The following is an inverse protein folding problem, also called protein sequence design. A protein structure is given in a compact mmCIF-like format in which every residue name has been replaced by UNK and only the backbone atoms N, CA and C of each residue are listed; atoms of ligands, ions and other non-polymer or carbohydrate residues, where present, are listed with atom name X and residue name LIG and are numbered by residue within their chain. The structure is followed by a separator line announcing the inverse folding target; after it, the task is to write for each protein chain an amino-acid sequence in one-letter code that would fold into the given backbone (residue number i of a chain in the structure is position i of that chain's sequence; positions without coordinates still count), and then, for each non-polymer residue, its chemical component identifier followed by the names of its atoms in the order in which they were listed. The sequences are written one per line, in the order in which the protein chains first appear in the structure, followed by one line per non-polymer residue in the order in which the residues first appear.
data_IF_427950830262
#
_entry.id   IF_427950830262
#
_cell.length_a   1.000
_cell.length_b   1.000
_cell.length_c   1.000
_cell.angle_alpha   90.00
_cell.angle_beta   90.00
_cell.angle_gamma   90.00
#
_symmetry.space_group_name_H-M   'P 1'
#
loop_
_entity.id
_entity.type
_entity.pdbx_description
1 polymer ?
#
# COMPACT_ATOMS: atom_id res chain seq x y z
N UNK A 1 -20.81 -5.38 13.08
CA UNK A 1 -19.41 -5.33 12.43
C UNK A 1 -18.77 -3.33 12.91
N UNK A 2 -19.88 -2.88 12.36
CA UNK A 2 -18.83 -1.34 13.07
C UNK A 2 -18.52 -1.33 14.21
N UNK A 3 -19.28 -2.27 15.47
CA UNK A 3 -18.70 -1.07 17.03
C UNK A 3 -17.61 -2.49 16.85
N UNK A 4 -17.03 -3.37 16.04
CA UNK A 4 -15.70 -4.58 16.43
C UNK A 4 -14.90 -3.29 15.52
N UNK A 5 -14.88 -2.41 14.70
CA UNK A 5 -13.96 -1.46 13.94
C UNK A 5 -13.59 -0.01 14.98
N UNK A 6 -14.40 -0.27 16.12
CA UNK A 6 -14.41 1.33 16.65
C UNK A 6 -15.04 2.37 16.02
N UNK A 7 -15.87 1.82 15.15
CA UNK A 7 -16.57 2.77 13.94
C UNK A 7 -17.97 3.16 14.72
N UNK A 8 -18.39 4.43 14.03
CA UNK A 8 -19.74 4.84 14.90
C UNK A 8 -20.52 5.47 13.35
N UNK A 9 -21.56 5.13 13.17
CA UNK A 9 -22.18 5.74 12.13
C UNK A 9 -23.86 5.82 12.85
N UNK A 10 -24.25 7.16 12.31
CA UNK A 10 -24.85 8.33 12.74
C UNK A 10 -25.51 9.37 11.57
N UNK A 11 -26.61 10.03 11.99
CA UNK A 11 -27.37 11.01 10.81
C UNK A 11 -26.25 12.16 10.76
N UNK A 12 -24.86 12.13 11.57
CA UNK A 12 -24.13 13.59 11.43
C UNK A 12 -22.79 12.65 10.76
N UNK A 13 -23.03 11.18 10.97
CA UNK A 13 -21.39 10.54 10.15
C UNK A 13 -22.26 9.51 9.62
N UNK A 14 -22.79 9.81 8.18
CA UNK A 14 -23.90 8.96 7.45
C UNK A 14 -22.91 8.23 6.85
N UNK A 15 -21.53 8.55 6.63
CA UNK A 15 -20.33 7.79 5.36
C UNK A 15 -19.33 7.36 6.20
N UNK A 16 -18.79 6.17 7.09
CA UNK A 16 -17.61 5.39 7.54
C UNK A 16 -16.83 4.64 7.02
N UNK A 17 -15.53 4.97 7.17
CA UNK A 17 -14.87 3.59 6.32
C UNK A 17 -14.09 2.59 7.52
N UNK A 18 -14.18 1.95 7.61
CA UNK A 18 -13.33 0.82 8.87
C UNK A 18 -12.74 0.06 8.65
N UNK A 19 -11.68 -0.72 9.46
CA UNK A 19 -10.82 -2.11 8.73
C UNK A 19 -11.09 -3.06 9.78
N UNK A 20 -11.83 -4.56 9.47
CA UNK A 20 -11.87 -5.15 10.24
C UNK A 20 -10.91 -6.27 10.14
N UNK A 21 -10.18 -7.01 10.87
CA UNK A 21 -9.41 -7.59 11.21
C UNK A 21 -7.56 -6.94 9.98
N UNK A 22 -6.54 -7.62 9.80
CA UNK A 22 -5.69 -6.90 8.75
C UNK A 22 -5.61 -6.66 7.43
N UNK A 23 -6.75 -7.52 6.95
CA UNK A 23 -7.02 -7.55 5.39
C UNK A 23 -8.48 -7.43 5.29
N UNK A 24 -9.38 -6.86 6.10
CA UNK A 24 -10.71 -6.70 5.65
C UNK A 24 -11.08 -4.71 5.49
N UNK A 25 -11.50 -4.32 4.54
CA UNK A 25 -11.84 -2.83 4.64
C UNK A 25 -13.55 -2.58 4.21
N UNK A 26 -13.89 -2.37 5.43
CA UNK A 26 -15.57 -2.17 5.19
C UNK A 26 -15.99 -0.82 4.69
N UNK A 27 -16.88 0.02 3.83
CA UNK A 27 -17.35 1.36 3.15
C UNK A 27 -19.06 1.18 3.88
N UNK A 28 -19.16 1.55 4.82
CA UNK A 28 -20.75 2.06 5.09
C UNK A 28 -21.20 3.69 4.76
N UNK A 29 -22.49 3.49 4.20
CA UNK A 29 -23.44 4.61 4.00
C UNK A 29 -24.53 4.50 4.70
N UNK A 30 -24.62 5.42 5.09
CA UNK A 30 -26.64 5.15 5.35
C UNK A 30 -27.33 6.53 5.00
N UNK A 31 -28.88 6.84 5.40
CA UNK A 31 -29.55 7.84 5.36
C UNK A 31 -28.70 8.92 6.06
N UNK A 32 -28.62 10.42 5.75
CA UNK A 32 -29.48 11.13 4.67
C UNK A 32 -29.16 10.57 3.01
N UNK A 33 -27.48 10.19 3.27
CA UNK A 33 -26.23 9.81 1.92
C UNK A 33 -27.02 9.12 0.83
N UNK A 34 -27.62 8.23 1.89
CA UNK A 34 -27.80 6.68 0.61
C UNK A 34 -29.50 6.53 0.23
N UNK A 35 -30.30 6.66 -0.62
CA UNK A 35 -31.65 6.89 -0.80
C UNK A 35 -32.67 6.07 0.38
N UNK A 36 -33.88 6.36 0.97
CA UNK A 36 -34.65 5.96 1.70
C UNK A 36 -34.71 4.82 2.04
N UNK A 37 -35.12 4.22 0.64
CA UNK A 37 -35.77 3.33 0.14
C UNK A 37 -34.62 2.09 0.51
N UNK A 38 -33.45 1.98 0.17
CA UNK A 38 -32.48 1.56 0.49
C UNK A 38 -31.70 1.31 1.82
N UNK A 39 -31.83 2.75 2.49
CA UNK A 39 -31.12 2.76 4.05
C UNK A 39 -29.96 2.62 4.49
N UNK A 40 -29.64 0.97 4.19
CA UNK A 40 -28.29 0.84 4.56
C UNK A 40 -27.28 0.45 3.07
N UNK A 41 -26.13 1.32 2.59
CA UNK A 41 -25.14 0.55 1.70
C UNK A 41 -24.10 0.18 2.13
N UNK A 42 -23.36 -1.19 1.95
CA UNK A 42 -21.96 -1.70 2.34
C UNK A 42 -21.27 -2.28 1.66
N UNK A 43 -20.08 -2.25 1.88
CA UNK A 43 -19.32 -2.69 0.41
C UNK A 43 -17.95 -2.52 1.42
N UNK A 44 -17.84 -4.66 1.40
CA UNK A 44 -17.02 -5.12 1.68
C UNK A 44 -15.80 -5.62 0.89
N UNK A 45 -14.28 -4.96 0.94
CA UNK A 45 -12.65 -5.92 0.43
C UNK A 45 -12.28 -6.26 1.69
N UNK A 46 -12.12 -7.44 0.75
CA UNK A 46 -11.27 -8.70 1.21
C UNK A 46 -10.19 -8.65 0.70
N UNK A 47 -8.78 -8.17 1.28
CA UNK A 47 -7.29 -7.79 0.23
C UNK A 47 -7.01 -9.46 1.01
N UNK A 48 -7.01 -10.16 -0.57
CA UNK A 48 -5.87 -11.38 -0.24
C UNK A 48 -4.85 -11.12 -0.59
N UNK A 49 -3.40 -11.35 0.53
CA UNK A 49 -2.59 -11.15 0.90
C UNK A 49 -1.36 -12.38 0.16
N UNK A 50 -2.12 -12.87 -0.86
CA UNK A 50 -1.14 -13.99 -1.48
C UNK A 50 -0.06 -13.69 -1.76
N UNK A 51 1.29 -14.31 -1.18
CA UNK A 51 2.45 -14.12 -1.69
C UNK A 51 2.76 -14.29 -3.73
N UNK A 52 3.03 -13.12 -4.16
CA UNK A 52 3.13 -14.07 -5.79
C UNK A 52 4.36 -14.52 -5.60
N UNK A 53 4.32 -15.49 -6.55
CA UNK A 53 5.89 -16.31 -6.64
C UNK A 53 6.23 -15.78 -8.45
N UNK A 54 7.30 -15.81 -8.46
CA UNK A 54 7.85 -15.40 -9.99
C UNK A 54 7.52 -16.20 -11.24
N UNK A 55 7.21 -17.68 -10.48
CA UNK A 55 6.60 -18.82 -11.50
C UNK A 55 5.15 -17.86 -12.27
N UNK A 56 4.29 -17.52 -11.51
CA UNK A 56 2.92 -17.29 -11.53
C UNK A 56 2.94 -16.19 -12.73
N UNK A 57 4.34 -14.70 -11.99
CA UNK A 57 4.28 -13.88 -12.85
C UNK A 57 4.30 -14.46 -14.25
N UNK A 58 5.74 -15.28 -14.35
CA UNK A 58 5.74 -15.31 -15.48
C UNK A 58 4.69 -16.39 -16.64
N UNK A 59 4.51 -17.34 -15.83
CA UNK A 59 3.11 -18.32 -16.34
C UNK A 59 1.84 -16.84 -16.90
N UNK A 60 1.63 -16.10 -16.08
CA UNK A 60 0.28 -15.06 -16.46
C UNK A 60 0.99 -14.02 -17.45
N UNK A 61 1.78 -14.59 -18.37
CA UNK A 61 2.74 -13.80 -18.84
C UNK A 61 2.75 -11.91 -18.86
N UNK A 62 2.62 -11.59 -17.37
CA UNK A 62 2.83 -10.26 -16.62
C UNK A 62 4.02 -10.14 -16.75
N UNK A 63 5.38 -10.23 -16.74
CA UNK A 63 6.31 -10.16 -17.14
C UNK A 63 7.33 -11.24 -17.79
N UNK A 64 8.35 -10.82 -18.58
CA UNK A 64 9.79 -11.91 -18.36
C UNK A 64 10.73 -12.41 -17.47
N UNK A 65 10.80 -13.58 -17.77
CA UNK A 65 12.30 -13.69 -16.45
C UNK A 65 13.42 -12.88 -16.69
N UNK A 66 13.65 -12.51 -17.47
CA UNK A 66 14.85 -10.99 -17.46
C UNK A 66 14.33 -9.68 -16.57
N UNK A 67 13.26 -9.33 -17.18
CA UNK A 67 12.44 -7.90 -16.21
C UNK A 67 11.97 -8.38 -15.45
N UNK A 68 11.71 -9.44 -14.89
CA UNK A 68 12.10 -9.61 -12.92
C UNK A 68 13.25 -9.65 -12.37
N UNK A 69 14.45 -10.37 -12.97
CA UNK A 69 16.18 -9.99 -12.74
C UNK A 69 16.18 -8.31 -12.82
N UNK A 70 15.98 -7.85 -13.71
CA UNK A 70 16.53 -6.33 -14.11
C UNK A 70 15.39 -5.69 -12.30
N UNK A 71 14.43 -5.91 -12.22
CA UNK A 71 14.00 -5.59 -11.17
C UNK A 71 14.55 -6.11 -9.59
N UNK A 72 14.98 -6.82 -9.94
CA UNK A 72 15.56 -7.62 -8.63
C UNK A 72 16.92 -7.11 -8.24
N UNK A 73 17.00 -6.84 -9.44
CA UNK A 73 18.34 -6.13 -9.55
C UNK A 73 18.77 -4.67 -9.03
N UNK A 74 17.45 -3.74 -9.49
CA UNK A 74 17.47 -2.46 -8.54
C UNK A 74 17.22 -2.71 -7.33
N UNK A 75 16.31 -3.37 -6.60
CA UNK A 75 15.99 -2.95 -5.10
C UNK A 75 17.81 -3.69 -4.85
N UNK A 76 18.14 -4.63 -5.39
CA UNK A 76 19.76 -4.93 -4.26
C UNK A 76 20.51 -3.69 -4.36
N UNK A 77 20.66 -2.85 -5.43
CA UNK A 77 21.41 -2.29 -6.00
C UNK A 77 20.67 -0.93 -5.30
N UNK A 78 19.84 -0.40 -4.57
CA UNK A 78 19.25 0.74 -3.86
C UNK A 78 18.50 1.34 -5.29
N UNK A 79 18.00 0.90 -6.11
CA UNK A 79 17.46 1.58 -7.57
C UNK A 79 16.05 2.41 -7.11
N UNK A 80 15.56 3.13 -6.66
CA UNK A 80 13.84 3.30 -6.77
C UNK A 80 13.24 3.31 -7.85
N UNK A 81 11.68 2.37 -7.51
CA UNK A 81 11.05 1.68 -8.95
C UNK A 81 9.41 2.77 -8.66
N UNK A 82 8.61 3.14 -9.46
CA UNK A 82 7.65 3.46 -9.39
C UNK A 82 6.46 2.94 -10.54
N UNK A 83 5.63 2.04 -10.34
CA UNK A 83 4.95 0.67 -10.84
C UNK A 83 4.07 1.57 -11.41
N UNK A 84 4.04 2.03 -12.78
CA UNK A 84 2.41 2.63 -13.19
C UNK A 84 1.78 1.52 -14.19
N UNK A 85 0.26 1.87 -14.16
CA UNK A 85 -0.82 1.26 -15.13
C UNK A 85 -2.17 1.49 -14.56
N UNK A 86 -2.96 1.39 -15.12
CA UNK A 86 -4.53 1.44 -14.91
C UNK A 86 -4.84 0.18 -13.83
N UNK A 87 -6.07 0.56 -13.51
CA UNK A 87 -7.09 0.21 -12.29
C UNK A 87 -7.19 -1.85 -12.68
N UNK A 88 -6.69 -2.49 -11.75
CA UNK A 88 -6.46 -4.16 -11.99
C UNK A 88 -5.51 -4.62 -12.85
N UNK A 89 -4.68 -3.40 -13.21
CA UNK A 89 -3.40 -4.11 -14.18
C UNK A 89 -2.22 -5.02 -13.50
N UNK A 90 -2.26 -5.32 -11.89
CA UNK A 90 -1.34 -6.10 -11.34
C UNK A 90 -0.50 -5.29 -10.61
N UNK A 91 -0.33 -3.82 -10.67
CA UNK A 91 0.26 -2.89 -9.92
C UNK A 91 0.97 -3.20 -8.64
N UNK A 92 -0.05 -3.53 -7.61
CA UNK A 92 0.16 -3.83 -6.46
C UNK A 92 0.93 -5.47 -6.29
N UNK A 93 0.31 -6.28 -7.55
CA UNK A 93 0.84 -7.47 -7.42
C UNK A 93 2.52 -7.57 -7.38
N UNK A 94 2.96 -6.66 -8.59
CA UNK A 94 4.41 -7.03 -9.04
C UNK A 94 5.04 -5.96 -7.70
N UNK A 95 4.29 -5.07 -7.12
CA UNK A 95 4.93 -4.35 -6.15
C UNK A 95 5.15 -5.12 -4.69
N UNK A 96 3.82 -5.96 -4.90
CA UNK A 96 4.57 -7.07 -3.69
C UNK A 96 5.77 -8.46 -3.78
N UNK A 97 5.64 -8.35 -5.24
CA UNK A 97 6.56 -9.28 -5.18
C UNK A 97 7.96 -8.74 -4.93
N UNK A 98 7.72 -7.66 -5.83
CA UNK A 98 9.21 -6.73 -5.60
C UNK A 98 10.10 -6.41 -4.62
N UNK A 99 9.07 -6.17 -3.63
CA UNK A 99 9.24 -6.00 -2.01
C UNK A 99 9.44 -7.33 -0.95
N UNK A 100 9.28 -8.18 -1.88
CA UNK A 100 9.81 -9.51 -1.12
C UNK A 100 11.12 -9.99 -1.22
N UNK A 101 11.49 -9.33 -2.50
CA UNK A 101 12.86 -9.57 -2.88
C UNK A 101 14.14 -8.26 -2.39
N UNK A 102 13.60 -8.02 -1.66
CA UNK A 102 14.17 -6.89 -0.57
C UNK A 102 15.16 -7.80 0.39
N UNK A 103 16.50 -8.28 0.45
CA UNK A 103 17.28 -8.71 1.24
C UNK A 103 16.83 -8.52 2.76
N UNK A 104 17.19 -10.20 3.47
CA UNK A 104 16.70 -9.91 4.82
C UNK A 104 17.25 -9.24 6.03
N UNK A 105 18.05 -8.49 5.50
CA UNK A 105 19.22 -7.67 6.56
C UNK A 105 19.02 -6.47 6.22
N UNK A 106 18.35 -5.96 5.15
CA UNK A 106 17.70 -4.75 4.69
C UNK A 106 15.90 -4.21 5.82
N UNK A 107 16.10 -3.55 6.61
CA UNK A 107 15.07 -2.71 7.12
C UNK A 107 14.26 -2.57 5.75
N UNK A 108 12.67 -3.21 5.98
CA UNK A 108 11.07 -2.60 4.97
C UNK A 108 10.41 -2.05 5.69
N UNK A 109 10.00 -0.68 5.54
CA UNK A 109 9.00 -0.15 5.81
C UNK A 109 7.83 0.11 4.93
N UNK A 110 6.77 -0.61 4.68
CA UNK A 110 5.36 -0.20 3.87
C UNK A 110 4.37 0.95 4.55
N UNK A 111 4.05 1.58 3.66
CA UNK A 111 2.91 2.50 4.34
C UNK A 111 1.68 1.93 3.02
N UNK A 112 0.68 1.58 3.76
CA UNK A 112 -0.47 1.11 2.92
C UNK A 112 -1.62 1.63 3.33
N UNK A 113 -2.76 2.03 2.49
CA UNK A 113 -3.97 2.82 3.02
C UNK A 113 -4.79 1.88 3.96
N UNK A 114 -4.87 2.13 4.85
CA UNK A 114 -6.26 1.94 6.11
C UNK A 114 -5.89 0.15 6.35
N UNK A 115 -5.66 -0.60 5.49
CA UNK A 115 -5.83 -2.50 5.07
C UNK A 115 -4.49 -2.73 4.78
N UNK A 116 -3.97 -3.66 5.42
CA UNK A 116 -2.74 -4.00 5.30
C UNK A 116 -2.74 -5.13 3.76
N UNK A 117 -1.86 -4.65 2.91
CA UNK A 117 -2.27 -5.31 1.49
C UNK A 117 -0.83 -6.10 1.18
N UNK A 118 0.19 -6.24 2.13
CA UNK A 118 1.37 -6.60 1.80
C UNK A 118 1.73 -8.07 2.86
N UNK A 119 2.08 -8.79 2.66
CA UNK A 119 2.55 -10.15 3.95
C UNK A 119 3.88 -10.07 3.40
N UNK A 120 4.94 -9.43 3.94
CA UNK A 120 6.28 -9.41 4.02
C UNK A 120 7.46 -10.14 5.10
N UNK A 121 6.09 -10.53 6.33
CA UNK A 121 7.36 -10.82 6.98
C UNK A 121 7.31 -12.40 7.25
N UNK A 122 8.51 -12.74 6.75
CA UNK A 122 9.33 -14.06 6.56
C UNK A 122 9.53 -14.66 8.09
N UNK A 123 8.82 -15.87 8.05
CA UNK A 123 8.73 -16.83 9.64
C UNK A 123 10.09 -17.74 9.83
N UNK A 124 10.39 -18.33 10.61
CA UNK A 124 10.68 -19.40 10.69
C UNK A 124 9.94 -20.11 11.42
N UNK A 125 10.26 -21.67 11.77
CA UNK A 125 9.37 -22.79 11.88
C UNK A 125 8.88 -22.38 13.59
N UNK A 126 9.28 -21.60 14.44
CA UNK A 126 8.65 -21.34 15.66
C UNK A 126 7.52 -19.89 15.54
N UNK A 127 7.29 -19.71 14.27
CA UNK A 127 6.45 -18.12 13.96
C UNK A 127 7.15 -16.81 14.48
N UNK A 128 8.83 -17.01 14.62
CA UNK A 128 9.79 -15.47 14.95
C UNK A 128 9.82 -15.33 13.43
N UNK A 129 10.26 -13.46 13.31
CA UNK A 129 10.16 -12.78 12.19
C UNK A 129 11.60 -12.90 12.26
N UNK A 130 11.83 -13.61 10.77
CA UNK A 130 13.10 -13.63 10.30
C UNK A 130 13.85 -12.49 9.73
N UNK A 131 12.99 -11.38 8.98
CA UNK A 131 13.44 -10.12 8.02
C UNK A 131 13.08 -9.02 9.08
N UNK A 132 13.79 -7.91 8.69
CA UNK A 132 12.95 -6.59 9.32
C UNK A 132 11.77 -5.59 8.95
N UNK A 133 10.74 -6.02 8.93
CA UNK A 133 9.49 -5.69 8.46
C UNK A 133 8.33 -4.99 9.03
N UNK A 134 8.41 -3.69 8.28
CA UNK A 134 7.49 -2.79 9.51
C UNK A 134 6.14 -2.58 8.45
N UNK A 135 5.15 -2.70 8.61
CA UNK A 135 3.90 -2.08 8.32
C UNK A 135 3.08 -1.47 9.04
N UNK A 136 2.75 0.29 8.59
CA UNK A 136 2.69 1.05 8.90
C UNK A 136 1.15 1.43 7.95
N UNK A 137 0.03 1.70 8.78
CA UNK A 137 -1.26 1.89 8.00
C UNK A 137 -1.52 3.55 8.23
N UNK A 138 -2.04 3.77 7.44
CA UNK A 138 -2.92 5.16 7.27
C UNK A 138 -4.03 5.37 8.23
N UNK A 139 -4.87 6.22 8.67
CA UNK A 139 -5.86 6.22 10.20
C UNK A 139 -6.67 7.19 9.35
N UNK A 140 -7.71 7.38 8.93
CA UNK A 140 -8.43 8.72 8.62
C UNK A 140 -9.33 8.91 9.86
N UNK A 141 -9.40 9.60 10.18
CA UNK A 141 -10.10 10.55 11.18
C UNK A 141 -10.76 12.11 10.59
N UNK A 142 -12.19 11.80 11.45
CA UNK A 142 -12.77 13.27 11.56
C UNK A 142 -12.12 14.82 11.71
N UNK A 143 -11.69 14.59 12.49
CA UNK A 143 -11.04 15.85 13.49
C UNK A 143 -9.27 15.40 12.76
N UNK A 144 -8.88 16.58 11.66
CA UNK A 144 -7.81 16.70 11.24
C UNK A 144 -6.55 16.61 12.40
N UNK A 145 -6.67 16.55 12.93
CA UNK A 145 -5.49 16.73 14.16
C UNK A 145 -5.36 15.65 14.36
N UNK A 146 -6.13 14.39 14.21
CA UNK A 146 -6.05 13.07 14.52
C UNK A 146 -5.75 12.02 13.53
N UNK A 147 -5.76 12.63 12.22
CA UNK A 147 -5.64 12.16 11.15
C UNK A 147 -4.27 11.91 10.64
N UNK A 148 -4.20 10.06 10.31
CA UNK A 148 -3.07 10.04 9.83
C UNK A 148 -2.86 9.50 8.70
N UNK A 149 -2.09 10.36 7.89
CA UNK A 149 -2.51 10.53 6.15
C UNK A 149 -0.63 9.86 5.95
N UNK A 150 -0.59 9.61 4.63
CA UNK A 150 0.30 9.21 4.05
C UNK A 150 1.83 9.45 4.00
N UNK A 151 1.63 11.15 4.11
CA UNK A 151 2.57 11.78 4.10
C UNK A 151 3.14 12.33 5.65
N UNK A 152 2.53 12.50 6.29
CA UNK A 152 3.17 11.70 7.99
C UNK A 152 3.58 11.08 7.95
N UNK A 153 2.97 9.88 7.83
CA UNK A 153 3.50 8.20 7.93
C UNK A 153 4.88 8.46 6.89
N UNK A 154 5.13 9.14 5.78
CA UNK A 154 6.18 9.20 5.22
C UNK A 154 7.51 10.06 6.34
N UNK A 155 6.89 11.45 6.43
CA UNK A 155 7.96 11.86 7.13
C UNK A 155 8.57 10.95 8.38
N UNK A 156 7.72 10.63 9.15
CA UNK A 156 7.76 9.76 10.11
C UNK A 156 9.14 8.15 10.20
N UNK A 157 8.70 7.69 8.64
CA UNK A 157 9.42 6.78 8.27
C UNK A 157 10.61 7.04 8.20
N UNK A 158 10.87 8.41 7.56
CA UNK A 158 12.53 8.89 7.15
C UNK A 158 13.26 8.76 8.51
N UNK A 159 13.08 9.00 9.75
CA UNK A 159 13.40 8.77 11.09
C UNK A 159 13.50 7.19 11.79
N UNK A 160 13.09 6.39 11.12
CA UNK A 160 13.25 4.67 11.67
C UNK A 160 14.27 3.66 10.97
N UNK A 161 15.18 4.57 10.31
CA UNK A 161 16.56 4.57 9.61
C UNK A 161 15.75 2.69 8.41
N UNK A 162 14.88 3.27 7.82
CA UNK A 162 14.66 1.95 6.69
C UNK A 162 15.70 2.40 5.24
N UNK A 163 15.95 1.11 5.06
CA UNK A 163 16.36 0.36 3.90
C UNK A 163 15.85 1.42 2.71
N UNK A 164 14.56 0.12 2.83
CA UNK A 164 13.37 0.45 1.74
C UNK A 164 12.04 0.91 1.96
N UNK A 165 11.43 1.68 1.72
CA UNK A 165 10.47 2.43 1.83
C UNK A 165 9.30 1.65 0.70
N UNK A 166 8.45 0.99 1.35
CA UNK A 166 7.07 0.47 0.04
C UNK A 166 5.98 1.71 0.48
N UNK A 167 5.13 2.47 -0.57
CA UNK A 167 4.20 3.27 -0.55
C UNK A 167 3.25 2.45 -1.35
N UNK A 168 2.00 2.17 -0.95
CA UNK A 168 1.31 1.42 -1.63
C UNK A 168 0.67 2.02 -3.11
N UNK A 169 0.33 3.67 -3.06
CA UNK A 169 0.12 4.34 -4.25
C UNK A 169 0.22 5.63 -3.64
N UNK A 170 0.79 6.74 -4.88
CA UNK A 170 0.94 7.85 -4.69
C UNK A 170 -0.21 8.07 -6.19
N UNK A 171 -0.87 9.16 -5.37
CA UNK A 171 -2.26 9.59 -5.52
C UNK A 171 -2.47 11.11 -6.16
N UNK A 172 -1.55 12.31 -5.44
CA UNK A 172 -1.52 13.31 -5.64
C UNK A 172 0.08 14.18 -6.12
N UNK A 173 0.42 15.23 -6.19
CA UNK A 173 1.66 15.59 -6.70
C UNK A 173 2.14 15.89 -5.20
N UNK A 174 1.44 15.72 -4.26
CA UNK A 174 1.93 16.37 -2.79
C UNK A 174 2.75 14.93 -2.43
N UNK A 175 1.74 13.76 -2.60
CA UNK A 175 2.64 12.38 -2.19
C UNK A 175 3.68 12.44 -3.26
N UNK A 176 3.95 12.48 -4.27
CA UNK A 176 5.11 12.40 -5.14
C UNK A 176 6.10 12.57 -5.10
N UNK A 177 6.07 14.22 -4.72
CA UNK A 177 7.13 15.37 -4.10
C UNK A 177 7.90 14.77 -2.76
N UNK A 178 6.88 14.26 -1.94
CA UNK A 178 7.43 13.34 -0.71
C UNK A 178 8.07 12.19 -0.56
N UNK A 179 7.59 11.19 -1.71
CA UNK A 179 8.58 10.24 -2.35
C UNK A 179 9.59 10.34 -3.14
N UNK A 180 9.83 11.53 -3.87
CA UNK A 180 10.81 11.75 -4.56
C UNK A 180 11.73 12.47 -3.55
N UNK A 181 11.78 13.10 -2.65
CA UNK A 181 12.68 13.44 -1.41
C UNK A 181 12.94 12.58 -0.41
N UNK A 182 11.87 11.67 -0.46
CA UNK A 182 12.52 10.13 0.42
C UNK A 182 13.95 9.25 -0.42
N UNK A 183 13.73 9.47 -2.27
CA UNK A 183 14.48 9.00 -2.70
C UNK A 183 15.64 9.77 -2.70
N UNK A 184 15.60 11.10 -2.65
CA UNK A 184 17.07 12.06 -2.63
C UNK A 184 17.75 11.89 -1.52
N UNK A 185 17.00 11.71 -0.05
CA UNK A 185 17.77 11.63 1.05
C UNK A 185 18.47 9.89 1.35
N UNK A 186 18.48 9.44 0.24
CA UNK A 186 18.89 8.11 0.23
C UNK A 186 18.57 6.40 0.32
N UNK A 187 17.13 6.83 0.32
CA UNK A 187 15.92 6.15 0.62
C UNK A 187 15.94 5.40 -0.41
N UNK A 188 15.38 4.04 -0.84
CA UNK A 188 15.26 3.25 -1.74
C UNK A 188 13.59 3.40 -1.73
N UNK A 189 12.80 3.87 -2.40
CA UNK A 189 11.35 3.93 -2.66
C UNK A 189 10.82 2.40 -4.05
N UNK A 190 9.93 2.10 -3.00
CA UNK A 190 9.08 1.42 -3.78
C UNK A 190 7.75 1.83 -4.12
N UNK A 191 7.45 2.17 -5.40
CA UNK A 191 5.48 3.13 -5.52
C UNK A 191 4.97 2.47 -6.49
N UNK A 192 3.51 2.46 -6.20
CA UNK A 192 2.68 2.67 -7.42
C UNK A 192 2.07 3.88 -8.11
N UNK A 193 1.53 4.23 -8.88
CA UNK A 193 0.83 5.52 -9.50
C UNK A 193 0.01 4.56 -10.75
N UNK A 194 -1.40 5.40 -10.17
CA UNK A 194 -2.44 4.95 -11.57
C UNK A 194 -1.85 6.25 -12.85
N UNK A 195 -1.71 5.45 -13.72
CA UNK A 195 -1.22 6.07 -14.95
C UNK A 195 -1.56 5.12 -16.56
N UNK A 196 -2.19 5.63 -17.60
CA UNK A 196 -2.73 5.19 -19.12
C UNK A 196 -1.58 4.92 -19.88
N UNK A 197 -0.35 5.24 -19.39
CA UNK A 197 1.07 5.83 -20.10
C UNK A 197 2.24 5.84 -19.65
N UNK A 198 3.42 5.42 -19.95
CA UNK A 198 4.56 6.51 -19.11
C UNK A 198 4.41 7.72 -19.66
N UNK A 199 4.09 7.94 -20.33
CA UNK A 199 4.70 9.87 -20.84
C UNK A 199 3.61 10.00 -19.60
N UNK A 200 1.57 9.94 -19.40
CA UNK A 200 1.37 10.32 -18.34
C UNK A 200 1.58 10.41 -16.55
N UNK A 201 2.42 8.81 -17.04
CA UNK A 201 3.00 8.81 -15.19
C UNK A 201 4.10 9.92 -15.25
N UNK A 202 4.85 10.70 -15.82
CA UNK A 202 5.77 11.54 -15.77
C UNK A 202 5.13 12.93 -15.69
N UNK A 203 3.84 13.11 -16.43
CA UNK A 203 3.27 14.35 -15.94
C UNK A 203 2.61 14.12 -14.46
N UNK A 204 2.16 13.10 -14.32
CA UNK A 204 1.81 13.34 -12.75
C UNK A 204 2.91 13.29 -11.71
N UNK A 205 4.14 13.03 -12.19
CA UNK A 205 5.29 13.05 -11.01
C UNK A 205 5.49 14.75 -11.01
#
# INVERSE_FOLDING_TARGET
LLSTCGMVIDDTMPSVIGFLDKNIRISVDKTPIVDPEVGINASIRIVNQQSVSREKLIGSSSATGEMLDFLTCCIRYGVSVCIAGSTGSGKTTVMSWLLSMVPDNRRLITIEEGSREFDLIKRDENGNAMNSVVHLLTRPHENPALDIDQDLLLERVLRKHPDVIGVGEMRSAKEALSVAESSRTGHTVVTTIHSNSSEATYRRM
#
